data_IF_542176902972
#
_entry.id   IF_542176902972
#
_cell.length_a   1.000
_cell.length_b   1.000
_cell.length_c   1.000
_cell.angle_alpha   90.00
_cell.angle_beta   90.00
_cell.angle_gamma   90.00
#
_symmetry.space_group_name_H-M   'P 1'
#
loop_
_entity.id
_entity.type
_entity.pdbx_description
1 polymer ?
#
# COMPACT_ATOMS: atom_id res chain seq x y z
N UNK A 1 -11.51 8.95 6.74
CA UNK A 1 -10.26 7.89 5.90
C UNK A 1 -10.50 6.94 4.95
N UNK A 2 -11.53 6.08 5.61
CA UNK A 2 -11.73 4.69 4.92
C UNK A 2 -12.67 5.06 3.43
N UNK A 3 -13.36 6.07 3.65
CA UNK A 3 -14.33 6.14 2.29
C UNK A 3 -13.24 6.76 1.17
N UNK A 4 -12.77 7.51 1.47
CA UNK A 4 -11.67 8.01 0.15
C UNK A 4 -10.48 6.73 0.12
N UNK A 5 -9.94 5.81 0.65
CA UNK A 5 -9.04 4.81 0.25
C UNK A 5 -10.06 3.78 -0.49
N UNK A 6 -11.39 3.97 -0.32
CA UNK A 6 -12.13 2.99 -0.93
C UNK A 6 -12.56 3.38 -2.76
N UNK A 7 -12.15 4.53 -2.54
CA UNK A 7 -12.12 4.97 -3.94
C UNK A 7 -10.64 4.34 -4.61
N UNK A 8 -10.05 4.08 -3.85
CA UNK A 8 -8.51 4.21 -4.82
C UNK A 8 -8.14 1.96 -4.41
N UNK A 9 -9.43 1.66 -4.46
CA UNK A 9 -9.44 -0.31 -4.55
C UNK A 9 -8.91 -0.41 -6.07
N UNK A 10 -7.84 -1.31 -6.00
CA UNK A 10 -7.46 -1.81 -7.00
C UNK A 10 -5.89 -0.59 -7.51
N UNK A 11 -6.03 0.83 -7.08
CA UNK A 11 -4.77 1.51 -7.51
C UNK A 11 -3.49 1.05 -6.82
N UNK A 12 -2.36 1.49 -7.44
CA UNK A 12 -1.08 1.75 -6.63
C UNK A 12 -1.41 2.66 -6.09
N UNK A 13 -0.87 2.54 -4.94
CA UNK A 13 -0.63 3.79 -3.57
C UNK A 13 0.79 3.39 -3.33
N UNK A 14 1.57 4.70 -2.53
CA UNK A 14 2.70 5.23 -1.48
C UNK A 14 1.47 5.42 -0.33
N UNK A 15 1.70 4.93 1.02
CA UNK A 15 1.14 4.55 1.98
C UNK A 15 2.37 5.46 3.11
N UNK A 16 2.32 6.76 3.44
CA UNK A 16 2.91 7.14 4.68
C UNK A 16 2.60 7.10 6.03
N UNK A 17 3.21 5.87 7.03
CA UNK A 17 2.73 5.86 7.83
C UNK A 17 3.98 5.99 9.07
N UNK A 18 3.75 6.63 10.33
CA UNK A 18 4.52 6.72 11.40
C UNK A 18 4.68 5.70 12.46
N UNK A 19 5.88 4.93 12.42
CA UNK A 19 6.07 3.96 13.58
C UNK A 19 7.17 4.27 14.38
N UNK A 20 7.01 4.91 15.74
CA UNK A 20 7.91 4.63 16.70
C UNK A 20 8.78 6.24 16.27
N UNK A 21 8.07 7.29 15.90
CA UNK A 21 8.85 8.44 15.18
C UNK A 21 9.76 8.33 14.25
N UNK A 22 9.35 6.92 13.62
CA UNK A 22 10.74 7.34 12.17
C UNK A 22 8.82 6.99 11.14
N UNK A 23 8.63 7.89 10.22
CA UNK A 23 8.34 8.02 8.82
C UNK A 23 8.90 6.55 8.08
N UNK A 24 7.98 5.60 7.43
CA UNK A 24 7.88 4.70 6.85
C UNK A 24 6.92 4.14 5.36
N UNK A 25 7.53 4.64 4.41
CA UNK A 25 6.78 4.68 3.33
C UNK A 25 6.55 3.02 2.76
N UNK A 26 5.14 2.86 2.51
CA UNK A 26 5.06 1.68 2.11
C UNK A 26 4.31 1.62 0.58
N UNK A 27 4.88 1.07 -0.28
CA UNK A 27 4.19 0.74 -1.86
C UNK A 27 3.30 -0.16 -1.87
N UNK A 28 1.66 -0.08 -2.52
CA UNK A 28 1.56 -1.35 -3.10
C UNK A 28 -0.07 -1.00 -3.65
N UNK A 29 -0.36 -2.36 -3.60
CA UNK A 29 -1.96 -2.47 -4.61
C UNK A 29 -3.13 -2.00 -3.56
N UNK A 30 -3.72 -1.18 -3.14
CA UNK A 30 -5.20 -1.42 -2.65
C UNK A 30 -5.81 -2.83 -2.81
N UNK A 31 -6.05 -3.78 -2.29
CA UNK A 31 -6.50 -5.02 -2.26
C UNK A 31 -7.99 -4.48 -1.27
N UNK A 32 -7.99 -4.76 -0.32
CA UNK A 32 -9.52 -4.11 0.46
C UNK A 32 -9.11 -2.67 1.56
N UNK A 33 -10.27 -2.64 1.99
CA UNK A 33 -10.49 -1.54 2.63
C UNK A 33 -11.38 -1.59 3.85
N UNK A 34 -10.78 -2.40 5.18
CA UNK A 34 -11.83 -2.35 6.28
C UNK A 34 -12.78 -1.13 6.76
N UNK A 35 -12.92 -1.36 8.12
CA UNK A 35 -13.55 0.04 8.83
C UNK A 35 -12.64 0.50 9.34
N UNK A 36 -11.84 -0.16 9.44
CA UNK A 36 -10.14 0.60 10.42
C UNK A 36 -8.81 0.74 9.87
N UNK A 37 -8.54 -0.19 9.14
CA UNK A 37 -7.53 -0.66 7.98
C UNK A 37 -7.55 -0.38 6.49
N UNK A 38 -6.30 -0.46 5.88
CA UNK A 38 -6.29 -0.59 4.68
C UNK A 38 -5.76 -2.04 4.13
N UNK A 39 -5.61 -3.15 3.39
CA UNK A 39 -5.26 -3.82 2.68
C UNK A 39 -4.14 -3.36 1.30
N UNK A 40 -3.05 -3.20 1.30
CA UNK A 40 -1.74 -3.20 0.43
C UNK A 40 -1.20 -4.59 -0.48
N UNK A 41 -1.50 -5.10 -1.31
CA UNK A 41 -0.51 -5.89 -1.80
C UNK A 41 0.71 -5.72 -2.24
N UNK A 42 1.96 -6.01 -2.09
CA UNK A 42 3.07 -5.99 -2.16
C UNK A 42 3.86 -6.52 -2.68
N UNK A 43 4.16 -5.99 -4.49
CA UNK A 43 4.84 -7.06 -4.80
C UNK A 43 7.03 -6.95 -4.92
N UNK A 44 6.98 -7.79 -4.56
CA UNK A 44 8.42 -7.86 -4.39
C UNK A 44 8.97 -8.11 -5.29
N UNK A 45 10.01 -6.77 -6.50
CA UNK A 45 10.60 -6.93 -6.98
C UNK A 45 12.05 -7.25 -6.90
N UNK A 46 11.86 -8.83 -6.25
CA UNK A 46 13.34 -9.90 -6.58
C UNK A 46 13.66 -9.79 -7.87
N UNK A 47 14.74 -9.04 -8.07
CA UNK A 47 15.31 -8.79 -9.88
C UNK A 47 16.38 -10.21 -9.62
N UNK A 48 16.00 -11.13 -9.41
CA UNK A 48 16.98 -12.43 -8.82
C UNK A 48 16.39 -13.61 -9.19
N UNK A 49 14.70 -13.93 -9.34
CA UNK A 49 14.62 -15.44 -9.85
C UNK A 49 12.99 -15.51 -10.18
N UNK A 50 13.01 -15.65 -11.64
CA UNK A 50 12.14 -15.51 -12.75
C UNK A 50 10.58 -16.47 -12.06
N UNK A 51 10.91 -17.48 -10.78
CA UNK A 51 10.16 -19.11 -10.35
C UNK A 51 8.88 -18.40 -9.75
N UNK A 52 8.65 -17.28 -8.71
CA UNK A 52 7.14 -17.13 -8.45
C UNK A 52 7.23 -15.94 -7.31
N UNK A 53 7.14 -14.60 -8.09
CA UNK A 53 6.44 -13.27 -7.12
C UNK A 53 5.67 -14.13 -6.40
N UNK A 54 6.19 -14.04 -4.70
CA UNK A 54 5.27 -13.49 -3.66
C UNK A 54 4.62 -12.77 -3.56
N UNK A 55 3.05 -12.43 -4.08
CA UNK A 55 2.19 -11.79 -3.08
C UNK A 55 2.49 -11.20 -1.63
N UNK A 56 3.03 -10.54 -1.43
CA UNK A 56 2.79 -10.30 0.23
C UNK A 56 1.66 -8.85 0.58
N UNK A 57 0.69 -9.66 1.06
CA UNK A 57 -0.27 -8.39 1.72
C UNK A 57 0.10 -7.93 3.03
N UNK A 58 -0.10 -6.82 3.34
CA UNK A 58 -0.17 -5.59 4.52
C UNK A 58 -1.02 -5.48 4.65
N UNK A 59 -1.64 -5.25 5.86
CA UNK A 59 -2.58 -3.99 6.56
C UNK A 59 -2.27 -2.91 7.57
N UNK A 60 -2.90 -2.20 7.38
CA UNK A 60 -2.35 -1.01 7.78
C UNK A 60 -3.44 0.19 8.80
N UNK A 61 -3.28 0.19 9.71
CA UNK A 61 -4.33 0.41 10.97
C UNK A 61 -4.41 2.33 9.79
N UNK A 62 -5.48 2.91 9.73
CA UNK A 62 -5.51 4.54 9.54
C UNK A 62 -5.29 5.32 10.57
N UNK A 63 -5.22 5.03 11.74
CA UNK A 63 -4.74 5.78 12.59
C UNK A 63 -3.39 6.31 12.41
N UNK A 64 -2.33 5.23 12.00
CA UNK A 64 -0.78 4.91 11.58
C UNK A 64 -0.64 5.84 10.38
N UNK A 65 -1.35 5.88 9.71
CA UNK A 65 -1.43 6.76 8.33
C UNK A 65 -1.71 8.09 8.44
N UNK A 66 -0.11 8.62 8.16
CA UNK A 66 -0.14 10.35 8.16
C UNK A 66 -0.50 11.11 6.46
N UNK A 67 -0.43 10.06 5.93
CA UNK A 67 -0.11 10.70 4.07
C UNK A 67 -0.26 9.52 3.49
N UNK A 68 -1.11 9.82 1.89
CA UNK A 68 -1.36 8.84 1.46
C UNK A 68 -0.89 9.14 -0.08
N UNK A 69 -0.55 9.04 -1.39
CA UNK A 69 -0.48 9.05 -2.68
C UNK A 69 -0.88 8.29 -3.43
N UNK A 70 -1.59 8.61 -4.91
CA UNK A 70 -1.92 7.56 -5.74
C UNK A 70 -0.38 7.77 -6.44
N UNK A 71 0.40 6.03 -6.59
CA UNK A 71 1.27 5.75 -7.84
C UNK A 71 0.39 5.27 -9.15
N UNK A 72 0.52 6.81 -9.69
CA UNK A 72 0.51 7.01 -11.21
C UNK A 72 1.53 6.40 -12.11
N UNK A 73 2.13 5.69 -11.99
CA UNK A 73 3.19 4.25 -12.11
C UNK A 73 3.06 4.69 -14.19
N UNK A 74 3.91 5.58 -14.60
CA UNK A 74 4.19 6.54 -15.75
C UNK A 74 3.70 5.56 -16.86
N UNK A 75 2.74 5.28 -17.47
CA UNK A 75 2.14 5.05 -18.51
C UNK A 75 2.84 5.96 -19.69
N UNK A 76 4.06 6.37 -19.89
CA UNK A 76 4.52 6.62 -20.71
C UNK A 76 5.55 5.87 -22.29
#
# INVERSE_FOLDING_TARGET
>A
MAAVLRGYIGCKVIIGTECAGKAKKVNGRISFVGTDFVELVIHENNKVSQNHSKKKYRMIPFDTINWFEMDEGNNA
#
